data_IF_738904561275
#
_entry.id   IF_738904561275
#
_cell.length_a   1.000
_cell.length_b   1.000
_cell.length_c   1.000
_cell.angle_alpha   90.00
_cell.angle_beta   90.00
_cell.angle_gamma   90.00
#
_symmetry.space_group_name_H-M   'P 1'
#
loop_
_entity.id
_entity.type
_entity.pdbx_description
1 polymer ?
#
# COMPACT_ATOMS: atom_id res chain seq x y z
N UNK A 1 48.83 -35.94 -5.25
CA UNK A 1 48.23 -34.93 -6.35
C UNK A 1 47.69 -33.61 -5.48
N UNK A 2 48.90 -32.86 -5.64
CA UNK A 2 48.60 -31.38 -5.57
C UNK A 2 47.34 -30.69 -5.45
N UNK A 3 46.64 -30.44 -4.46
CA UNK A 3 45.61 -29.58 -4.59
C UNK A 3 45.39 -28.11 -5.67
N UNK A 4 45.02 -28.63 -6.72
CA UNK A 4 44.66 -27.07 -7.58
C UNK A 4 44.68 -26.26 -6.96
N UNK A 5 45.36 -24.93 -6.94
CA UNK A 5 45.19 -23.61 -6.33
C UNK A 5 43.84 -23.20 -6.67
N UNK A 6 42.84 -23.20 -6.01
CA UNK A 6 41.29 -22.54 -6.36
C UNK A 6 42.20 -21.05 -6.65
N UNK A 7 41.27 -20.57 -7.94
CA UNK A 7 41.52 -18.90 -8.15
C UNK A 7 41.16 -18.15 -7.20
N UNK A 8 41.71 -17.22 -6.92
CA UNK A 8 41.25 -16.52 -6.27
C UNK A 8 40.54 -14.98 -6.32
N UNK A 9 39.91 -14.80 -7.24
CA UNK A 9 38.85 -14.43 -7.97
C UNK A 9 37.79 -14.85 -8.81
N UNK A 10 36.82 -14.57 -8.52
CA UNK A 10 35.60 -15.12 -9.26
C UNK A 10 35.60 -14.58 -11.18
N UNK A 11 35.65 -15.45 -11.94
CA UNK A 11 35.78 -14.65 -13.01
C UNK A 11 33.70 -14.19 -13.90
N UNK A 12 32.99 -14.99 -13.05
CA UNK A 12 31.64 -14.43 -13.50
C UNK A 12 30.20 -14.49 -12.43
N UNK A 13 29.80 -14.69 -12.55
CA UNK A 13 28.61 -14.58 -11.27
C UNK A 13 28.31 -16.15 -11.17
N UNK A 14 28.25 -16.56 -12.37
CA UNK A 14 27.62 -18.09 -12.32
C UNK A 14 28.61 -19.59 -11.90
N UNK A 15 30.07 -19.06 -12.19
CA UNK A 15 31.31 -19.05 -11.43
C UNK A 15 30.82 -19.23 -9.85
N UNK A 16 30.74 -18.00 -9.18
CA UNK A 16 30.11 -17.58 -7.69
C UNK A 16 29.65 -18.87 -7.21
N UNK A 17 28.55 -18.39 -7.94
CA UNK A 17 27.08 -19.70 -7.70
C UNK A 17 27.43 -20.91 -7.74
N UNK A 18 28.37 -21.42 -8.40
CA UNK A 18 28.17 -23.13 -8.80
C UNK A 18 29.36 -23.21 -7.71
N UNK A 19 30.50 -22.69 -7.44
CA UNK A 19 31.03 -23.07 -6.19
C UNK A 19 30.52 -22.81 -5.08
N UNK A 20 29.35 -22.00 -4.40
CA UNK A 20 28.54 -21.73 -3.44
C UNK A 20 27.63 -23.00 -3.60
N UNK A 21 26.83 -23.54 -4.27
CA UNK A 21 26.51 -25.02 -4.48
C UNK A 21 26.94 -26.01 -4.00
N UNK A 22 28.56 -26.24 -4.87
CA UNK A 22 29.40 -27.26 -4.28
C UNK A 22 29.52 -27.29 -3.02
N UNK A 23 29.99 -25.89 -2.42
CA UNK A 23 30.23 -25.83 -0.77
C UNK A 23 29.25 -26.30 0.21
N UNK A 24 27.91 -25.53 -0.32
CA UNK A 24 26.57 -26.04 0.23
C UNK A 24 26.25 -27.48 0.36
N UNK A 25 26.07 -28.07 -1.00
CA UNK A 25 25.25 -28.92 -1.03
C UNK A 25 26.34 -30.33 -1.18
N UNK A 26 27.42 -30.29 -1.67
CA UNK A 26 28.40 -31.61 -1.75
C UNK A 26 29.41 -31.69 -0.29
N UNK A 27 30.26 -30.45 0.32
CA UNK A 27 31.12 -30.39 1.18
C UNK A 27 30.49 -30.19 2.48
N UNK A 28 29.15 -30.10 2.60
CA UNK A 28 27.77 -29.24 3.61
C UNK A 28 28.48 -27.90 4.45
N UNK A 29 29.02 -27.14 3.75
CA UNK A 29 29.61 -25.93 4.06
C UNK A 29 28.86 -24.49 3.92
N UNK A 30 28.60 -24.03 4.75
CA UNK A 30 27.86 -22.78 4.14
C UNK A 30 28.82 -21.84 3.72
N UNK A 31 28.40 -21.38 2.33
CA UNK A 31 29.10 -20.52 1.00
C UNK A 31 28.75 -19.04 1.38
N UNK A 32 29.13 -18.57 2.28
CA UNK A 32 29.20 -16.91 3.37
C UNK A 32 29.84 -16.10 1.96
N UNK A 33 29.01 -15.36 1.45
CA UNK A 33 30.34 -14.43 0.67
C UNK A 33 29.75 -14.74 -0.99
N UNK A 34 29.34 -15.45 -1.13
CA UNK A 34 29.43 -16.01 -2.68
C UNK A 34 28.32 -15.69 -3.36
N UNK A 35 27.00 -16.21 -2.38
CA UNK A 35 25.71 -15.62 -3.11
C UNK A 35 24.97 -14.38 -1.88
N UNK A 36 24.09 -14.31 -2.21
CA UNK A 36 23.29 -13.32 -1.17
C UNK A 36 22.55 -14.57 0.35
N UNK A 37 23.04 -13.63 1.00
CA UNK A 37 22.96 -14.35 2.51
C UNK A 37 20.50 -14.82 2.71
N UNK A 38 19.97 -14.00 2.19
CA UNK A 38 18.85 -14.76 2.04
C UNK A 38 18.58 -15.97 1.32
N UNK A 39 19.46 -16.39 0.27
CA UNK A 39 19.46 -17.40 -0.75
C UNK A 39 20.05 -18.69 0.02
N UNK A 40 21.12 -18.11 1.03
CA UNK A 40 21.94 -18.96 1.86
C UNK A 40 20.87 -19.64 3.09
N UNK A 41 20.11 -19.11 3.57
CA UNK A 41 18.68 -19.31 4.70
C UNK A 41 17.70 -20.14 4.47
N UNK A 42 17.63 -19.46 2.85
CA UNK A 42 16.50 -20.68 2.07
C UNK A 42 16.92 -21.62 2.22
N UNK A 43 17.99 -22.20 1.26
CA UNK A 43 18.73 -23.51 1.00
C UNK A 43 19.00 -24.46 2.36
N UNK A 44 19.38 -23.65 3.55
CA UNK A 44 19.30 -23.96 4.54
C UNK A 44 18.15 -24.51 5.42
N UNK A 45 16.96 -23.71 4.83
CA UNK A 45 15.51 -24.09 4.97
C UNK A 45 14.62 -25.52 4.26
N UNK A 46 15.25 -25.34 3.26
CA UNK A 46 15.10 -26.34 2.38
C UNK A 46 15.12 -27.57 2.75
N UNK A 47 16.81 -27.76 2.52
CA UNK A 47 17.78 -28.86 3.51
C UNK A 47 17.08 -29.31 5.14
N UNK A 48 16.99 -28.66 5.86
CA UNK A 48 16.05 -28.84 6.84
C UNK A 48 15.21 -29.38 6.63
N UNK A 49 14.22 -29.08 5.60
CA UNK A 49 13.00 -29.68 5.55
C UNK A 49 13.53 -31.43 4.87
N UNK A 50 14.29 -31.96 4.84
CA UNK A 50 15.24 -32.90 3.94
C UNK A 50 14.56 -33.44 2.59
N UNK A 51 14.43 -31.69 1.72
CA UNK A 51 14.08 -31.75 0.43
C UNK A 51 15.38 -31.91 -0.10
N UNK A 52 15.26 -32.91 -1.74
CA UNK A 52 16.76 -33.16 -2.75
C UNK A 52 17.08 -31.97 -3.88
N UNK A 53 17.73 -31.31 -3.90
CA UNK A 53 17.99 -30.34 -5.01
C UNK A 53 17.50 -31.22 -6.83
N UNK A 54 17.91 -32.41 -6.71
CA UNK A 54 18.40 -33.47 -7.89
C UNK A 54 16.48 -33.90 -8.15
N UNK A 55 15.41 -34.03 -6.88
CA UNK A 55 14.08 -33.93 -7.18
C UNK A 55 13.28 -33.31 -7.80
N UNK A 56 12.28 -34.46 -8.72
CA UNK A 56 11.53 -33.12 -9.14
C UNK A 56 10.44 -32.35 -8.72
N UNK A 57 10.24 -31.48 -9.07
CA UNK A 57 8.83 -30.65 -8.54
C UNK A 57 7.58 -30.96 -9.05
N UNK A 58 6.96 -30.97 -8.53
CA UNK A 58 5.30 -30.66 -9.10
C UNK A 58 4.68 -29.52 -9.57
N UNK A 59 4.59 -28.91 -10.13
CA UNK A 59 3.53 -27.58 -10.46
C UNK A 59 1.75 -27.74 -10.58
N UNK A 60 1.28 -28.64 -9.41
CA UNK A 60 -0.09 -29.05 -9.36
C UNK A 60 -0.19 -27.72 -8.75
N UNK A 61 -1.56 -26.77 -9.26
CA UNK A 61 -2.28 -26.50 -8.56
C UNK A 61 -3.29 -26.93 -7.13
N UNK A 62 -3.16 -25.76 -6.06
CA UNK A 62 -4.22 -26.12 -5.10
C UNK A 62 -5.39 -26.46 -5.91
N UNK A 63 -5.90 -26.94 -4.42
CA UNK A 63 -7.17 -27.48 -4.81
C UNK A 63 -8.25 -26.48 -5.10
N UNK A 64 -9.39 -26.88 -5.97
CA UNK A 64 -10.16 -26.19 -6.32
C UNK A 64 -10.88 -25.09 -5.50
N UNK A 65 -11.58 -25.95 -3.98
CA UNK A 65 -11.52 -24.79 -3.17
C UNK A 65 -10.53 -24.28 -2.32
N UNK A 66 -9.29 -24.57 -2.54
CA UNK A 66 -7.94 -23.76 -1.80
C UNK A 66 -7.87 -22.60 -2.58
N UNK A 67 -7.90 -22.62 -4.11
CA UNK A 67 -8.11 -21.94 -4.51
C UNK A 67 -9.25 -20.76 -5.07
N UNK A 68 -10.31 -21.27 -5.23
CA UNK A 68 -11.69 -19.86 -4.39
C UNK A 68 -11.43 -19.27 -3.75
N UNK A 69 -11.46 -19.76 -2.51
CA UNK A 69 -10.65 -19.02 -0.74
C UNK A 69 -9.63 -18.16 -1.21
N UNK A 70 -8.38 -18.16 -1.87
CA UNK A 70 -7.65 -17.71 -2.28
C UNK A 70 -8.51 -16.77 -2.74
N UNK A 71 -8.46 -16.72 -4.03
CA UNK A 71 -9.08 -15.58 -4.74
C UNK A 71 -10.38 -14.72 -4.22
N UNK A 72 -11.11 -14.78 -3.37
CA UNK A 72 -11.76 -14.29 -2.21
C UNK A 72 -11.25 -13.43 -1.35
N UNK A 73 -9.91 -14.41 -0.77
CA UNK A 73 -9.61 -13.38 0.16
C UNK A 73 -8.62 -12.04 -0.33
N UNK A 74 -7.89 -12.15 -0.97
CA UNK A 74 -7.00 -11.47 -1.82
C UNK A 74 -8.12 -10.53 -3.10
N UNK A 75 -8.93 -10.24 -3.15
CA UNK A 75 -10.13 -9.54 -4.01
C UNK A 75 -9.76 -8.06 -3.90
N UNK A 76 -9.12 -7.73 -2.75
CA UNK A 76 -8.75 -6.33 -2.62
C UNK A 76 -7.41 -5.99 -3.56
N UNK A 77 -6.21 -7.01 -2.98
CA UNK A 77 -5.18 -6.86 -3.21
C UNK A 77 -5.48 -7.14 -5.02
N UNK A 78 -6.12 -7.76 -5.62
CA UNK A 78 -6.49 -8.11 -7.16
C UNK A 78 -6.81 -6.55 -8.14
N UNK A 79 -8.03 -6.16 -6.96
CA UNK A 79 -8.27 -4.60 -7.42
C UNK A 79 -7.90 -3.74 -7.29
N UNK A 80 -6.63 -4.01 -6.58
CA UNK A 80 -5.70 -2.80 -6.05
C UNK A 80 -4.34 -2.52 -7.11
N UNK A 81 -4.29 -3.56 -7.91
CA UNK A 81 -3.28 -4.11 -8.53
C UNK A 81 -3.63 -4.20 -10.55
N UNK A 82 -4.98 -4.24 -10.77
CA UNK A 82 -5.47 -4.93 -12.15
C UNK A 82 -5.45 -3.79 -12.83
N UNK A 83 -4.78 -2.52 -12.86
CA UNK A 83 -3.94 -1.67 -13.84
C UNK A 83 -2.44 -2.10 -14.23
N UNK A 84 -2.15 -2.22 -13.11
CA UNK A 84 -0.46 -2.26 -12.95
C UNK A 84 0.09 -3.05 -13.30
N UNK A 85 -0.53 -4.66 -13.08
CA UNK A 85 -0.06 -5.83 -13.68
C UNK A 85 -0.37 -5.91 -14.99
N UNK A 86 -1.05 -4.82 -15.83
CA UNK A 86 -1.99 -5.31 -17.22
C UNK A 86 -0.93 -4.25 -17.82
N UNK A 87 -0.30 -3.70 -17.45
CA UNK A 87 0.62 -1.93 -17.26
C UNK A 87 1.98 -2.82 -17.52
N UNK A 88 2.14 -3.05 -16.51
CA UNK A 88 3.42 -4.21 -16.20
C UNK A 88 3.37 -5.25 -17.48
N UNK A 89 3.00 -6.36 -17.60
CA UNK A 89 2.53 -7.26 -18.61
C UNK A 89 2.78 -6.70 -20.41
N UNK A 90 2.48 -5.24 -20.61
CA UNK A 90 2.65 -4.58 -21.36
C UNK A 90 3.77 -3.90 -21.82
N UNK A 91 4.68 -3.08 -20.87
CA UNK A 91 6.25 -2.44 -20.68
C UNK A 91 6.85 -4.09 -20.99
N UNK A 92 6.24 -5.59 -20.74
CA UNK A 92 7.24 -6.45 -21.19
C UNK A 92 6.84 -7.21 -22.11
N UNK A 93 6.32 -6.74 -23.11
CA UNK A 93 5.58 -7.38 -23.69
C UNK A 93 6.81 -7.37 -25.10
N UNK A 94 7.05 -7.94 -25.96
CA UNK A 94 8.19 -8.77 -26.31
C UNK A 94 9.50 -9.29 -25.74
N UNK A 95 9.39 -9.07 -24.76
CA UNK A 95 10.55 -10.08 -23.60
C UNK A 95 9.47 -11.66 -23.38
N UNK A 96 10.64 -12.25 -23.19
CA UNK A 96 9.98 -13.53 -22.59
C UNK A 96 9.60 -13.39 -20.97
N UNK A 97 9.38 -12.36 -20.12
CA UNK A 97 9.00 -12.52 -18.87
C UNK A 97 7.34 -12.80 -18.73
N UNK A 98 7.58 -13.12 -17.90
CA UNK A 98 5.80 -13.66 -17.16
C UNK A 98 6.21 -12.62 -15.77
N UNK A 99 4.74 -12.00 -16.05
CA UNK A 99 4.28 -11.36 -14.63
C UNK A 99 3.09 -12.45 -13.73
N UNK A 100 4.06 -12.11 -12.30
CA UNK A 100 2.78 -12.60 -11.69
C UNK A 100 2.49 -12.36 -10.19
N UNK A 101 1.40 -12.04 -9.15
CA UNK A 101 1.20 -12.07 -8.37
C UNK A 101 0.88 -13.19 -7.34
N UNK A 102 1.49 -13.42 -6.02
CA UNK A 102 0.74 -14.28 -5.19
C UNK A 102 0.31 -13.96 -3.79
N UNK A 103 -0.21 -14.87 -2.82
CA UNK A 103 -0.84 -14.29 -2.18
C UNK A 103 0.32 -15.05 -0.98
N UNK A 104 -0.09 -14.10 0.53
CA UNK A 104 1.27 -14.21 1.52
C UNK A 104 1.65 -15.75 1.39
N UNK A 105 0.78 -16.73 1.36
CA UNK A 105 0.92 -18.16 0.98
C UNK A 105 2.04 -18.50 0.24
N UNK A 106 2.02 -17.56 -1.17
CA UNK A 106 2.83 -18.19 -2.29
C UNK A 106 2.26 -18.74 -3.23
N UNK A 107 0.99 -18.50 -2.74
CA UNK A 107 -0.35 -19.26 -3.87
C UNK A 107 -0.24 -17.99 -5.24
N UNK A 108 0.12 -18.42 -6.33
CA UNK A 108 -0.51 -18.03 -7.60
C UNK A 108 -1.78 -17.26 -7.72
N UNK A 109 -2.17 -16.04 -7.78
CA UNK A 109 -3.65 -15.84 -7.85
C UNK A 109 -3.53 -14.50 -9.27
N UNK A 110 -2.71 -14.03 -10.06
CA UNK A 110 -2.39 -13.97 -11.26
C UNK A 110 -1.34 -14.28 -11.70
N UNK A 111 -1.54 -14.25 -13.35
CA UNK A 111 -0.65 -14.84 -13.62
C UNK A 111 -0.78 -14.06 -15.21
N UNK A 112 0.12 -13.45 -16.25
CA UNK A 112 0.48 -12.84 -17.37
C UNK A 112 0.07 -13.79 -18.54
N UNK A 113 -0.47 -13.43 -19.69
CA UNK A 113 -0.40 -14.15 -20.62
C UNK A 113 1.11 -14.47 -20.86
N UNK A 114 1.64 -16.11 -21.36
CA UNK A 114 2.74 -15.90 -22.02
C UNK A 114 3.42 -14.95 -23.13
N UNK A 115 4.43 -14.24 -22.91
CA UNK A 115 5.17 -13.52 -23.65
C UNK A 115 6.34 -14.00 -24.46
N UNK A 116 6.43 -13.64 -25.69
CA UNK A 116 7.49 -13.67 -26.87
C UNK A 116 6.82 -14.85 -27.23
N UNK A 117 8.06 -15.31 -28.14
CA UNK A 117 8.32 -16.91 -29.17
C UNK A 117 8.96 -18.03 -28.92
N UNK A 118 9.47 -17.63 -27.55
CA UNK A 118 10.57 -18.71 -27.29
C UNK A 118 9.33 -19.50 -26.69
N UNK A 119 10.11 -20.86 -26.46
CA UNK A 119 10.44 -22.22 -25.56
C UNK A 119 9.99 -22.18 -24.21
N UNK A 120 9.32 -21.71 -23.43
CA UNK A 120 9.38 -21.79 -21.67
C UNK A 120 8.63 -22.69 -21.18
N UNK A 121 8.78 -24.33 -21.19
CA UNK A 121 7.89 -25.13 -20.64
C UNK A 121 8.23 -25.06 -19.35
N UNK A 122 9.13 -24.35 -18.49
CA UNK A 122 8.56 -24.29 -17.36
C UNK A 122 7.88 -23.42 -16.46
N UNK A 123 7.86 -22.06 -17.34
CA UNK A 123 7.21 -20.94 -16.99
C UNK A 123 5.44 -21.60 -17.45
N UNK A 124 5.55 -22.24 -18.66
CA UNK A 124 4.16 -22.61 -18.62
C UNK A 124 3.47 -23.76 -17.71
N UNK A 125 4.27 -23.82 -17.21
CA UNK A 125 3.54 -25.31 -15.97
C UNK A 125 3.35 -23.96 -14.78
N UNK A 126 4.74 -23.71 -14.10
CA UNK A 126 5.01 -22.92 -13.16
C UNK A 126 3.87 -21.19 -13.03
N UNK A 127 3.98 -20.83 -13.59
CA UNK A 127 2.68 -19.35 -13.93
C UNK A 127 1.31 -19.63 -14.00
N UNK A 128 0.80 -20.66 -13.33
CA UNK A 128 -0.65 -20.43 -13.49
C UNK A 128 -1.18 -19.88 -12.24
N UNK A 129 -2.34 -19.69 -12.25
CA UNK A 129 -3.00 -19.11 -11.57
C UNK A 129 -3.44 -20.72 -10.09
N UNK A 130 -3.39 -20.41 -9.36
CA UNK A 130 -3.29 -21.76 -8.85
C UNK A 130 -2.88 -22.66 -8.12
N UNK A 131 -1.36 -22.38 -8.85
CA UNK A 131 -0.24 -22.82 -8.35
C UNK A 131 0.93 -22.32 -7.21
N UNK A 132 1.42 -23.43 -6.60
CA UNK A 132 1.85 -22.84 -5.25
C UNK A 132 3.18 -22.76 -5.56
N UNK A 133 3.75 -21.56 -5.09
CA UNK A 133 5.36 -20.98 -5.06
C UNK A 133 5.62 -20.96 -4.11
N UNK A 134 5.30 -21.43 -2.96
CA UNK A 134 6.08 -21.70 -1.59
C UNK A 134 7.04 -22.15 -1.25
N UNK A 135 8.41 -21.58 -0.68
CA UNK A 135 9.18 -22.09 -0.32
C UNK A 135 9.34 -23.79 0.11
N UNK A 136 8.73 -23.90 0.74
CA UNK A 136 8.03 -25.20 1.21
C UNK A 136 7.52 -26.27 0.39
N UNK A 137 6.96 -25.49 -1.22
CA UNK A 137 6.40 -26.51 -2.16
C UNK A 137 8.05 -26.55 -3.18
N UNK A 138 8.50 -25.16 -3.52
CA UNK A 138 9.23 -25.65 -4.88
C UNK A 138 10.62 -25.13 -4.33
N UNK A 139 10.82 -25.19 -3.32
CA UNK A 139 12.18 -24.92 -2.93
C UNK A 139 12.80 -23.17 -2.93
N UNK A 140 13.96 -22.97 -2.95
CA UNK A 140 14.31 -21.38 -3.23
C UNK A 140 13.94 -21.07 -4.50
N UNK A 141 13.39 -20.03 -4.59
CA UNK A 141 12.74 -18.79 -5.28
C UNK A 141 12.36 -17.15 -5.02
N UNK A 142 12.70 -16.14 -5.94
CA UNK A 142 12.59 -15.23 -5.65
C UNK A 142 11.40 -15.02 -4.72
N UNK A 143 9.95 -14.99 -5.51
CA UNK A 143 8.69 -15.11 -4.63
C UNK A 143 8.81 -15.69 -3.02
N UNK A 144 9.00 -17.00 -2.91
CA UNK A 144 9.16 -17.95 -2.16
C UNK A 144 10.46 -17.00 -0.76
N UNK A 145 11.06 -16.58 -0.85
CA UNK A 145 12.17 -15.96 -0.04
C UNK A 145 11.44 -14.55 0.24
N UNK A 146 10.85 -13.64 -0.95
CA UNK A 146 10.53 -12.51 -0.71
C UNK A 146 8.98 -13.08 0.34
N UNK A 147 8.46 -13.74 0.28
CA UNK A 147 6.88 -14.19 0.92
C UNK A 147 7.49 -14.22 2.31
N UNK A 148 9.24 -15.03 2.68
CA UNK A 148 9.48 -15.10 4.13
C UNK A 148 9.93 -14.11 4.88
N UNK A 149 10.96 -13.12 4.36
CA UNK A 149 11.68 -11.79 4.30
C UNK A 149 11.00 -10.32 4.62
N UNK A 150 9.56 -10.54 3.56
CA UNK A 150 9.06 -8.95 3.05
C UNK A 150 10.26 -7.74 3.01
N UNK A 151 11.25 -8.61 1.74
CA UNK A 151 12.16 -7.79 1.31
C UNK A 151 11.99 -8.09 -0.08
N UNK A 152 12.33 -7.26 -1.00
CA UNK A 152 12.84 -7.52 -2.40
C UNK A 152 13.97 -8.34 -2.54
N UNK A 153 13.94 -9.33 -3.28
CA UNK A 153 14.87 -10.33 -3.88
C UNK A 153 14.68 -10.74 -5.13
N UNK A 154 16.50 -11.16 -5.68
CA UNK A 154 15.90 -11.52 -6.87
C UNK A 154 17.25 -12.74 -7.36
N UNK A 155 16.69 -13.70 -7.36
CA UNK A 155 17.34 -15.26 -7.40
C UNK A 155 17.45 -15.74 -8.93
N UNK A 156 18.46 -16.03 -9.51
CA UNK A 156 19.18 -16.60 -10.66
C UNK A 156 19.47 -17.66 -10.74
N UNK A 157 19.12 -18.28 -12.08
CA UNK A 157 20.07 -19.74 -11.81
C UNK A 157 20.18 -20.31 -11.14
N UNK A 158 21.44 -20.94 -10.70
CA UNK A 158 22.49 -21.78 -9.72
C UNK A 158 21.87 -21.61 -8.07
N UNK A 159 21.13 -20.39 -7.68
CA UNK A 159 20.57 -19.62 -7.09
C UNK A 159 19.70 -20.42 -6.56
N UNK A 160 18.48 -21.18 -7.38
CA UNK A 160 17.45 -22.08 -7.24
C UNK A 160 18.15 -23.02 -6.35
N UNK A 161 17.11 -23.90 -5.40
CA UNK A 161 17.41 -25.03 -4.77
C UNK A 161 17.64 -25.99 -5.65
N UNK A 162 16.61 -26.42 -6.24
CA UNK A 162 16.05 -27.32 -7.59
C UNK A 162 17.01 -27.55 -9.14
N UNK A 163 17.89 -28.36 -9.43
CA UNK A 163 18.30 -28.36 -10.55
C UNK A 163 17.52 -27.71 -11.29
N UNK A 164 16.44 -28.48 -11.51
CA UNK A 164 15.24 -27.84 -12.77
C UNK A 164 15.21 -26.25 -12.77
N UNK A 165 15.49 -26.01 -12.18
CA UNK A 165 14.82 -24.51 -11.84
C UNK A 165 16.33 -23.70 -12.38
N UNK A 166 17.26 -23.94 -12.44
CA UNK A 166 18.59 -23.18 -12.63
C UNK A 166 18.57 -22.51 -14.32
N UNK A 167 17.21 -22.81 -14.55
CA UNK A 167 17.07 -21.99 -16.56
C UNK A 167 15.95 -20.50 -16.08
N UNK A 168 15.81 -20.44 -14.93
CA UNK A 168 15.34 -19.20 -14.35
C UNK A 168 15.83 -17.95 -13.69
N UNK A 169 15.36 -16.90 -14.21
CA UNK A 169 15.52 -16.14 -13.36
C UNK A 169 14.17 -15.16 -12.75
N UNK A 170 14.50 -14.88 -11.07
CA UNK A 170 12.82 -14.48 -10.65
C UNK A 170 13.47 -13.49 -10.34
N UNK A 171 12.76 -12.10 -10.10
CA UNK A 171 12.68 -11.01 -9.53
C UNK A 171 11.73 -10.66 -8.52
N UNK A 172 11.33 -10.38 -7.51
CA UNK A 172 10.01 -10.20 -6.60
C UNK A 172 10.31 -9.05 -5.70
N UNK A 173 9.00 -8.36 -5.07
CA UNK A 173 9.37 -7.16 -4.31
C UNK A 173 7.57 -7.69 -3.11
N UNK A 174 7.60 -7.26 -1.93
CA UNK A 174 6.72 -7.49 -1.08
C UNK A 174 5.70 -6.11 -1.51
N UNK A 175 4.58 -6.72 -1.05
CA UNK A 175 3.17 -5.80 -0.92
C UNK A 175 2.66 -5.89 0.55
N UNK A 176 2.59 -5.05 0.71
CA UNK A 176 2.08 -4.77 2.22
C UNK A 176 0.22 -4.30 2.42
N UNK A 177 -0.36 -4.66 3.35
CA UNK A 177 -1.71 -4.04 4.15
C UNK A 177 -1.51 -2.42 4.76
N UNK A 178 -2.35 -2.75 5.62
CA UNK A 178 -2.60 -1.31 6.62
C UNK A 178 -2.00 -2.12 7.83
N UNK A 179 -2.14 -2.73 7.42
CA UNK A 179 -1.13 -3.63 8.96
C UNK A 179 -0.10 -3.79 9.19
N UNK A 180 0.39 -3.37 8.10
CA UNK A 180 2.19 -3.56 7.94
C UNK A 180 2.02 -5.14 7.44
N UNK A 181 1.61 -6.18 7.74
CA UNK A 181 1.66 -7.66 6.72
C UNK A 181 1.99 -7.63 5.50
N UNK A 182 2.44 -9.03 5.27
CA UNK A 182 2.93 -8.98 4.17
C UNK A 182 1.14 -10.07 3.10
N UNK A 183 0.75 -8.76 2.53
CA UNK A 183 -0.38 -9.11 1.54
C UNK A 183 -0.45 -9.71 0.28
N UNK A 184 0.67 -9.73 -0.18
CA UNK A 184 0.92 -10.55 -1.40
C UNK A 184 2.68 -10.53 -2.20
N UNK A 185 2.84 -10.92 -3.06
CA UNK A 185 4.21 -10.79 -3.49
C UNK A 185 4.17 -10.73 -5.07
N UNK A 186 4.28 -9.84 -5.73
CA UNK A 186 4.69 -9.09 -6.91
C UNK A 186 5.96 -9.76 -7.33
N UNK A 187 6.03 -10.56 -8.68
CA UNK A 187 6.94 -11.45 -9.35
C UNK A 187 6.81 -11.21 -10.53
N UNK A 188 8.46 -10.96 -11.56
CA UNK A 188 9.00 -11.29 -12.74
C UNK A 188 9.77 -12.03 -12.92
N UNK A 189 9.38 -12.99 -13.85
CA UNK A 189 10.35 -14.22 -14.16
C UNK A 189 10.62 -14.44 -15.22
N UNK A 190 11.44 -14.87 -15.91
CA UNK A 190 12.13 -15.60 -17.83
C UNK A 190 12.82 -16.85 -17.06
N UNK A 191 12.65 -17.26 -18.43
CA UNK A 191 13.32 -18.91 -18.59
C UNK A 191 14.42 -18.71 -19.50
N UNK A 192 15.46 -19.36 -19.57
CA UNK A 192 16.68 -19.22 -20.20
C UNK A 192 17.65 -18.05 -20.22
N UNK A 193 17.59 -16.91 -21.03
CA UNK A 193 18.52 -16.16 -20.60
C UNK A 193 17.90 -15.55 -19.56
N UNK A 194 18.94 -14.65 -18.68
CA UNK A 194 18.61 -13.54 -17.63
C UNK A 194 17.83 -12.25 -18.10
N UNK A 195 17.66 -11.82 -17.24
CA UNK A 195 17.31 -10.20 -17.67
C UNK A 195 18.39 -9.38 -18.29
N UNK A 196 17.64 -8.37 -19.61
CA UNK A 196 18.45 -7.25 -19.89
C UNK A 196 18.02 -6.22 -19.42
N UNK A 197 17.10 -6.05 -18.53
CA UNK A 197 16.90 -4.70 -17.40
C UNK A 197 17.27 -5.14 -16.08
N UNK A 198 17.01 -4.39 -15.10
CA UNK A 198 16.81 -4.31 -13.99
C UNK A 198 15.49 -4.77 -13.61
N UNK A 199 15.41 -5.60 -13.56
CA UNK A 199 13.85 -6.46 -13.49
C UNK A 199 13.57 -6.18 -11.61
N UNK A 200 14.70 -6.30 -10.61
CA UNK A 200 14.49 -5.70 -9.12
C UNK A 200 13.74 -4.65 -8.93
N UNK A 201 14.43 -3.27 -9.64
CA UNK A 201 14.25 -1.72 -9.68
C UNK A 201 12.63 -1.67 -10.55
N UNK A 202 12.22 -2.25 -12.03
CA UNK A 202 11.07 -2.42 -12.14
C UNK A 202 10.00 -3.17 -10.97
N UNK A 203 10.31 -4.62 -10.57
CA UNK A 203 8.99 -4.89 -9.70
C UNK A 203 8.91 -4.11 -8.71
N UNK A 204 9.88 -3.56 -7.69
CA UNK A 204 9.89 -2.92 -6.84
C UNK A 204 9.21 -1.26 -6.59
N UNK A 205 8.95 -0.77 -7.64
CA UNK A 205 8.48 -0.08 -8.69
C UNK A 205 7.01 -0.45 -8.61
N UNK A 206 6.35 -1.44 -9.33
CA UNK A 206 5.40 -1.35 -9.29
C UNK A 206 4.71 -1.79 -7.92
N UNK A 207 5.48 -2.65 -7.42
CA UNK A 207 4.90 -3.35 -6.14
C UNK A 207 4.61 -2.24 -4.93
N UNK A 208 5.36 -1.21 -5.46
CA UNK A 208 4.77 0.32 -4.64
C UNK A 208 4.08 0.67 -4.79
N UNK A 209 3.59 0.93 -5.94
CA UNK A 209 1.88 0.76 -6.53
C UNK A 209 1.07 0.43 -6.16
N UNK A 210 1.26 -0.83 -6.50
CA UNK A 210 0.24 -2.07 -5.91
C UNK A 210 -0.46 -1.54 -4.53
N UNK A 211 0.84 -1.65 -3.75
CA UNK A 211 0.84 -1.12 -2.02
C UNK A 211 0.34 0.10 -1.67
N UNK A 212 0.53 0.97 -2.58
CA UNK A 212 -0.08 2.16 -2.23
C UNK A 212 -1.39 2.56 -2.78
N UNK A 213 -2.05 1.59 -3.93
CA UNK A 213 -3.42 1.43 -3.99
C UNK A 213 -3.91 0.73 -3.44
N UNK A 214 -3.50 -0.50 -2.61
CA UNK A 214 -4.45 -1.29 -1.81
C UNK A 214 -3.90 -0.43 0.05
N UNK A 215 -3.25 0.24 0.06
CA UNK A 215 -3.79 1.39 1.28
C UNK A 215 -4.38 1.99 1.57
N UNK A 216 -4.58 2.89 0.34
CA UNK A 216 -6.10 3.57 -0.21
C UNK A 216 -7.01 2.90 -0.12
N UNK A 217 -7.63 1.62 -0.75
CA UNK A 217 -8.34 0.86 -0.79
C UNK A 217 -8.92 0.74 1.07
N UNK A 218 -7.81 0.15 1.87
CA UNK A 218 -7.84 -0.58 2.99
C UNK A 218 -8.19 0.98 3.82
N UNK A 219 -8.64 2.06 3.41
CA UNK A 219 -8.31 3.26 4.74
C UNK A 219 -9.84 3.93 4.01
N UNK A 220 -11.32 3.61 4.37
CA UNK A 220 -12.22 4.00 3.71
C UNK A 220 -12.35 4.67 5.37
N UNK A 221 -11.88 4.98 6.83
CA UNK A 221 -12.31 5.98 7.62
C UNK A 221 -10.88 6.33 8.01
N UNK A 222 -10.04 6.80 7.41
CA UNK A 222 -8.93 7.55 7.75
C UNK A 222 -8.38 8.24 7.28
N UNK A 223 -7.64 9.52 7.42
CA UNK A 223 -7.12 10.25 6.92
C UNK A 223 -5.70 9.95 6.45
N UNK A 224 -5.90 10.30 4.96
CA UNK A 224 -4.80 9.64 4.22
C UNK A 224 -3.84 10.64 3.58
N UNK A 225 -2.59 10.84 5.04
CA UNK A 225 -1.88 11.72 4.26
C UNK A 225 -0.93 11.46 3.13
N UNK A 226 -0.66 12.39 1.94
CA UNK A 226 0.28 12.20 0.84
C UNK A 226 1.44 12.86 0.85
N UNK A 227 2.67 12.68 1.34
CA UNK A 227 3.59 13.44 0.87
C UNK A 227 4.79 13.20 0.39
N UNK A 228 5.54 14.49 0.43
CA UNK A 228 7.22 13.80 -0.04
C UNK A 228 7.98 15.09 -0.24
N UNK A 229 9.72 15.39 0.10
CA UNK A 229 10.37 16.24 -0.09
C UNK A 229 10.28 17.19 -1.58
N UNK A 230 9.42 16.44 -2.67
CA UNK A 230 9.40 17.46 -3.34
C UNK A 230 8.25 17.24 -4.15
N UNK A 231 6.84 18.03 -4.52
CA UNK A 231 5.98 17.90 -4.68
C UNK A 231 5.43 17.21 -6.36
N UNK A 232 6.87 17.34 -6.83
CA UNK A 232 6.45 16.74 -8.55
C UNK A 232 6.46 15.30 -8.11
N UNK A 233 6.46 14.49 -6.74
CA UNK A 233 6.72 13.18 -6.63
C UNK A 233 5.82 12.47 -5.65
N UNK A 234 4.30 13.77 -5.63
CA UNK A 234 3.60 13.39 -5.21
C UNK A 234 2.72 12.54 -6.34
N UNK A 235 1.63 11.26 -5.52
CA UNK A 235 1.14 10.58 -6.89
C UNK A 235 2.42 9.79 -7.50
N UNK A 236 3.25 9.70 -7.37
CA UNK A 236 4.15 8.74 -8.32
C UNK A 236 4.32 7.22 -7.34
N UNK A 237 5.30 6.20 -7.48
CA UNK A 237 5.22 4.75 -6.68
C UNK A 237 6.18 5.54 -5.48
N UNK A 238 6.93 6.55 -5.57
CA UNK A 238 7.79 7.19 -4.56
C UNK A 238 6.92 7.83 -3.51
N UNK A 239 6.05 8.29 -3.37
CA UNK A 239 4.95 8.83 -2.55
C UNK A 239 4.97 8.43 -1.27
N UNK A 240 5.56 9.05 -0.04
CA UNK A 240 4.90 8.88 1.27
C UNK A 240 3.32 8.71 1.82
N UNK A 241 2.97 7.91 2.08
CA UNK A 241 2.04 7.42 2.65
C UNK A 241 1.15 7.31 4.16
N UNK A 242 0.77 8.10 4.88
CA UNK A 242 0.54 8.11 6.41
C UNK A 242 -1.29 7.72 6.17
N UNK A 243 -1.65 6.41 7.11
CA UNK A 243 -2.93 6.24 7.76
C UNK A 243 -3.43 6.97 9.42
N UNK A 244 -4.21 8.32 9.17
CA UNK A 244 -4.44 9.08 10.48
C UNK A 244 -5.91 8.38 11.14
N UNK A 245 -6.27 7.65 11.95
CA UNK A 245 -7.32 7.41 12.61
C UNK A 245 -8.31 8.87 12.96
N UNK A 246 -9.88 8.56 13.46
CA UNK A 246 -10.78 9.87 14.05
C UNK A 246 -9.87 10.50 15.33
N UNK A 247 -9.53 9.39 15.76
CA UNK A 247 -8.67 10.21 17.37
C UNK A 247 -7.31 10.50 17.02
N UNK A 248 -6.43 10.79 15.99
CA UNK A 248 -5.37 11.34 15.40
C UNK A 248 -4.39 10.61 15.59
N UNK A 249 -4.72 9.02 16.12
CA UNK A 249 -3.19 8.62 15.74
C UNK A 249 -2.91 8.02 14.18
N UNK A 250 -1.37 7.85 14.08
CA UNK A 250 -1.06 7.07 12.82
C UNK A 250 -1.13 5.40 13.34
N UNK A 251 -2.14 5.47 11.80
CA UNK A 251 -2.47 3.42 12.39
C UNK A 251 -1.60 2.63 11.54
N UNK A 252 -1.19 3.17 10.37
CA UNK A 252 0.08 2.59 9.21
C UNK A 252 0.80 3.51 8.45
N UNK A 253 1.75 3.34 8.19
CA UNK A 253 3.04 4.24 7.69
C UNK A 253 3.29 3.15 6.40
N UNK A 254 3.71 3.62 4.84
CA UNK A 254 4.39 2.85 3.53
C UNK A 254 5.78 3.33 3.90
N UNK A 255 6.65 2.25 3.49
CA UNK A 255 7.73 2.06 3.45
C UNK A 255 8.83 3.51 3.67
N UNK A 256 7.92 4.30 2.54
CA UNK A 256 8.28 5.47 1.90
C UNK A 256 8.39 6.42 3.04
N UNK A 257 7.14 6.27 3.71
CA UNK A 257 6.53 7.59 4.99
C UNK A 257 7.44 7.53 5.95
N UNK A 258 7.61 5.76 6.62
CA UNK A 258 8.84 5.42 7.71
C UNK A 258 10.02 6.15 7.32
N UNK A 259 10.99 5.72 6.01
CA UNK A 259 12.20 6.36 5.85
C UNK A 259 11.96 7.94 6.22
N UNK A 260 11.10 8.84 5.73
CA UNK A 260 10.85 10.29 5.86
C UNK A 260 10.70 10.74 7.17
N UNK A 261 9.59 10.29 7.83
CA UNK A 261 10.03 10.33 9.23
C UNK A 261 10.63 9.83 9.80
N UNK A 262 10.99 8.51 10.25
CA UNK A 262 11.86 8.23 10.58
C UNK A 262 10.94 7.42 12.38
N UNK A 263 9.62 7.00 12.10
CA UNK A 263 8.88 7.21 12.90
C UNK A 263 8.87 5.28 12.62
N UNK A 264 8.74 4.57 14.24
CA UNK A 264 8.67 3.73 14.11
C UNK A 264 7.55 3.76 15.03
N UNK A 265 5.75 2.69 14.46
CA UNK A 265 4.72 3.17 14.73
C UNK A 265 4.38 2.05 15.82
N UNK A 266 3.65 2.58 17.20
CA UNK A 266 2.87 2.00 17.92
C UNK A 266 1.48 2.16 18.05
N UNK A 267 0.79 1.31 19.10
CA UNK A 267 -0.65 1.74 19.20
C UNK A 267 -1.15 2.91 19.28
N UNK A 268 0.34 3.66 19.89
CA UNK A 268 -0.71 5.34 20.24
C UNK A 268 0.27 6.45 19.58
N UNK A 269 0.92 6.25 18.61
CA UNK A 269 1.49 7.13 18.06
C UNK A 269 0.87 8.06 17.48
N UNK A 270 0.82 9.01 18.20
CA UNK A 270 0.00 10.64 17.78
C UNK A 270 0.68 11.30 16.68
N UNK A 271 -0.07 11.55 15.37
CA UNK A 271 0.05 12.21 14.54
C UNK A 271 0.79 13.79 14.66
N UNK A 272 0.57 14.36 15.87
CA UNK A 272 1.04 15.55 16.13
C UNK A 272 3.06 15.17 16.51
N UNK A 273 3.16 14.53 17.39
CA UNK A 273 4.40 14.00 17.03
C UNK A 273 5.43 13.46 15.90
N UNK A 274 4.65 13.23 15.03
CA UNK A 274 5.67 12.52 13.69
C UNK A 274 5.27 13.87 12.92
N UNK A 275 4.36 14.76 12.78
CA UNK A 275 4.20 15.83 11.65
C UNK A 275 3.88 17.01 12.16
N UNK A 276 4.29 17.23 13.44
CA UNK A 276 4.28 18.62 14.58
C UNK A 276 3.31 18.83 14.87
N UNK A 277 2.22 18.47 13.98
CA UNK A 277 1.01 19.06 14.66
C UNK A 277 -0.49 18.38 14.98
N UNK A 278 -1.46 19.03 15.49
CA UNK A 278 -2.50 18.56 15.44
C UNK A 278 -3.52 18.26 14.41
N UNK A 279 -4.58 17.10 14.69
CA UNK A 279 -5.55 16.41 13.55
C UNK A 279 -5.79 17.61 12.88
N UNK A 280 -6.45 18.49 13.89
CA UNK A 280 -7.05 19.74 12.85
C UNK A 280 -6.84 20.50 11.84
N UNK A 281 -5.46 20.97 11.73
CA UNK A 281 -4.74 21.31 11.01
C UNK A 281 -4.44 20.67 10.40
N UNK A 282 -4.26 19.23 10.16
CA UNK A 282 -4.12 18.53 9.03
C UNK A 282 -5.71 18.13 8.63
N UNK A 283 -6.55 18.04 8.79
CA UNK A 283 -8.27 18.28 8.74
C UNK A 283 -8.63 19.05 7.61
N UNK A 284 -7.94 20.40 7.75
CA UNK A 284 -7.51 21.39 7.19
C UNK A 284 -7.39 21.54 6.07
N UNK A 285 -5.87 20.67 5.57
CA UNK A 285 -5.51 20.53 4.03
C UNK A 285 -6.31 19.73 3.38
N UNK A 286 -7.10 18.93 3.88
CA UNK A 286 -7.68 18.03 3.01
C UNK A 286 -9.23 19.22 2.06
N UNK A 287 -9.20 20.32 2.31
CA UNK A 287 -9.76 21.27 1.61
C UNK A 287 -9.08 22.03 0.69
N UNK A 288 -7.72 21.90 0.86
CA UNK A 288 -6.72 22.51 -0.12
C UNK A 288 -6.46 21.94 -1.60
N UNK A 289 -6.41 21.97 -2.47
CA UNK A 289 -6.03 21.69 -3.88
C UNK A 289 -4.65 21.37 -4.33
N UNK A 290 -3.92 22.13 -3.33
CA UNK A 290 -2.44 22.28 -3.58
C UNK A 290 -1.91 21.85 -2.57
N UNK A 291 -0.59 20.69 -2.59
CA UNK A 291 0.37 20.51 -1.51
C UNK A 291 0.94 21.55 -0.75
N UNK A 292 0.79 21.27 0.26
CA UNK A 292 1.67 22.54 1.44
C UNK A 292 3.10 22.31 1.91
N UNK A 293 3.79 23.03 2.06
CA UNK A 293 5.26 22.78 2.43
C UNK A 293 5.03 22.86 4.01
N UNK A 294 5.60 21.73 4.53
CA UNK A 294 5.65 21.38 6.23
C UNK A 294 6.93 20.93 6.63
N UNK A 295 7.34 21.78 7.47
CA UNK A 295 8.58 21.07 8.49
C UNK A 295 7.94 19.86 9.33
N UNK A 296 8.92 18.66 9.63
CA UNK A 296 8.64 17.83 10.32
C UNK A 296 9.29 17.50 11.57
N UNK A 297 9.48 17.46 12.62
CA UNK A 297 10.00 17.43 14.08
C UNK A 297 11.02 16.92 14.11
N UNK A 298 11.59 16.18 13.03
CA UNK A 298 12.83 15.51 12.42
C UNK A 298 13.46 16.21 11.80
N UNK A 299 13.10 17.91 11.19
CA UNK A 299 13.72 19.03 10.61
C UNK A 299 13.61 18.75 8.96
N UNK A 300 13.20 17.49 8.88
CA UNK A 300 13.19 17.30 6.98
C UNK A 300 11.70 18.27 6.47
N UNK A 301 11.69 19.06 5.40
CA UNK A 301 11.02 19.91 4.73
C UNK A 301 9.86 18.64 3.59
N UNK A 302 8.87 18.74 3.83
CA UNK A 302 7.94 17.64 3.16
C UNK A 302 7.02 18.39 2.30
N UNK A 303 6.26 18.27 1.58
CA UNK A 303 4.83 19.06 0.60
C UNK A 303 3.85 17.80 0.93
N UNK A 304 2.74 18.11 1.84
CA UNK A 304 1.47 17.24 2.50
C UNK A 304 0.34 17.60 1.36
N UNK A 305 -0.17 16.86 1.32
CA UNK A 305 -1.74 16.73 1.00
C UNK A 305 -2.29 15.27 1.41
N UNK A 306 -3.75 16.34 2.43
CA UNK A 306 -4.62 15.18 2.84
C UNK A 306 -5.49 15.01 1.84
N UNK A 307 -6.40 13.95 1.94
CA UNK A 307 -7.19 12.88 1.68
C UNK A 307 -8.25 12.30 2.29
N UNK A 308 -9.95 12.27 2.78
CA UNK A 308 -10.59 11.54 3.33
C UNK A 308 -11.06 10.62 2.70
N UNK A 309 -10.54 8.88 3.06
CA UNK A 309 -11.09 8.17 2.81
C UNK A 309 -12.76 7.92 2.28
N UNK A 310 -13.57 8.36 1.97
CA UNK A 310 -15.30 8.11 1.81
C UNK A 310 -15.43 6.73 1.38
N UNK A 311 -16.26 6.05 2.28
CA UNK A 311 -16.51 4.58 2.20
C UNK A 311 -17.66 5.34 0.49
N UNK A 312 -17.33 4.27 -0.57
CA UNK A 312 -17.96 4.90 -1.56
C UNK A 312 -17.33 5.86 -2.20
N UNK A 313 -16.26 5.82 -2.94
CA UNK A 313 -16.00 5.76 -4.28
C UNK A 313 -16.12 7.41 -5.47
N UNK A 314 -16.93 8.09 -4.47
CA UNK A 314 -17.16 9.59 -5.01
C UNK A 314 -16.01 10.76 -4.49
N UNK A 315 -14.96 10.96 -5.72
CA UNK A 315 -14.07 12.04 -5.69
C UNK A 315 -15.03 13.27 -5.52
N UNK A 316 -15.11 13.97 -4.40
CA UNK A 316 -15.89 15.28 -4.06
C UNK A 316 -15.63 16.43 -4.95
N UNK A 317 -14.64 15.89 -5.84
CA UNK A 317 -13.85 17.30 -6.81
C UNK A 317 -14.77 17.35 -7.91
N UNK A 318 -15.84 16.17 -7.89
CA UNK A 318 -16.25 16.00 -9.41
C UNK A 318 -17.89 16.43 -9.00
N UNK A 319 -18.34 16.40 -7.50
CA UNK A 319 -19.82 16.75 -7.83
C UNK A 319 -19.83 17.87 -7.51
N UNK A 320 -18.77 19.23 -6.77
CA UNK A 320 -18.83 20.47 -6.39
C UNK A 320 -18.76 21.10 -7.86
N UNK A 321 -17.80 20.93 -8.95
CA UNK A 321 -18.15 21.44 -10.68
C UNK A 321 -19.36 21.10 -10.88
N UNK A 322 -20.42 20.26 -10.60
CA UNK A 322 -21.37 20.17 -11.20
C UNK A 322 -22.67 21.32 -9.96
N UNK A 323 -22.42 21.07 -9.37
CA UNK A 323 -23.22 22.06 -8.62
C UNK A 323 -22.73 23.55 -9.03
N UNK A 324 -21.46 23.79 -8.90
CA UNK A 324 -21.23 24.87 -9.97
C UNK A 324 -21.64 25.41 -11.24
N UNK A 325 -21.72 24.42 -11.48
CA UNK A 325 -22.34 24.74 -13.05
C UNK A 325 -23.80 24.65 -13.42
N UNK A 326 -24.42 24.32 -12.57
CA UNK A 326 -26.09 24.00 -12.29
C UNK A 326 -26.22 26.00 -11.87
N UNK A 327 -25.38 26.47 -10.76
CA UNK A 327 -26.10 27.61 -10.14
C UNK A 327 -25.46 28.40 -11.41
N UNK A 328 -24.28 28.25 -12.25
CA UNK A 328 -24.21 29.32 -13.14
C UNK A 328 -25.18 29.42 -14.54
N UNK A 329 -25.81 28.17 -14.64
CA UNK A 329 -26.29 28.18 -15.76
C UNK A 329 -27.90 28.47 -15.69
N UNK A 330 -28.55 28.50 -13.84
CA UNK A 330 -29.89 29.66 -13.35
C UNK A 330 -29.38 30.50 -12.89
N UNK A 331 -28.12 31.32 -13.42
CA UNK A 331 -28.61 32.82 -13.31
C UNK A 331 -27.87 34.17 -14.31
N UNK A 332 -28.76 33.48 -15.52
CA UNK A 332 -27.91 34.17 -16.95
C UNK A 332 -29.64 34.93 -17.58
N UNK A 333 -30.26 35.47 -16.84
CA UNK A 333 -31.37 36.40 -17.67
C UNK A 333 -31.77 37.79 -17.09
N UNK A 334 -31.65 38.78 -17.82
CA UNK A 334 -31.77 40.42 -17.44
C UNK A 334 -30.79 41.25 -17.08
N UNK A 335 -30.78 41.79 -18.44
CA UNK A 335 -29.80 42.98 -18.00
C UNK A 335 -29.70 44.03 -17.55
N UNK A 336 -28.84 44.90 -16.93
CA UNK A 336 -28.54 46.49 -17.07
C UNK A 336 -29.71 47.71 -17.32
N UNK A 337 -29.20 48.40 -16.19
CA UNK A 337 -27.62 49.23 -15.90
C UNK A 337 -27.72 50.19 -14.85
N UNK A 338 -26.24 50.81 -14.53
CA UNK A 338 -25.70 50.98 -13.65
C UNK A 338 -26.14 52.58 -13.74
N UNK A 339 -25.63 53.61 -12.76
CA UNK A 339 -24.53 54.50 -13.13
C UNK A 339 -23.71 55.05 -11.35
N UNK A 340 -22.27 55.04 -11.47
CA UNK A 340 -21.08 55.48 -10.31
C UNK A 340 -21.49 56.19 -9.11
N UNK A 341 -19.89 55.53 -8.54
CA UNK A 341 -19.33 55.69 -8.04
C UNK A 341 -19.22 56.48 -6.51
N UNK A 342 -17.96 56.27 -5.72
CA UNK A 342 -17.35 57.25 -5.31
C UNK A 342 -16.96 57.14 -3.60
N UNK A 343 -16.43 56.53 -2.89
CA UNK A 343 -15.04 57.08 -1.47
C UNK A 343 -15.79 57.00 -0.40
N UNK A 344 -14.34 55.97 0.51
CA UNK A 344 -13.37 56.61 1.60
C UNK A 344 -13.40 55.75 2.53
N UNK A 345 -12.30 55.68 3.15
CA UNK A 345 -11.79 55.21 4.62
C UNK A 345 -12.44 55.35 5.76
N UNK A 346 -12.15 54.48 6.70
CA UNK A 346 -11.83 54.12 8.17
C UNK A 346 -11.56 53.25 8.99
N UNK A 347 -10.67 53.26 10.05
CA UNK A 347 -9.80 51.99 10.54
C UNK A 347 -10.33 52.30 12.05
N UNK A 348 -10.12 51.25 12.45
CA UNK A 348 -10.21 51.32 13.89
C UNK A 348 -11.53 50.91 15.10
N UNK A 349 -11.29 49.81 15.50
CA UNK A 349 -11.00 49.87 17.04
C UNK A 349 -10.89 48.07 18.14
N UNK A 350 -10.10 47.95 18.55
CA UNK A 350 -10.22 46.91 19.77
C UNK A 350 -10.48 47.21 21.12
N UNK A 351 -10.85 46.96 22.07
CA UNK A 351 -10.05 46.45 23.27
C UNK A 351 -10.43 45.45 23.30
N UNK A 352 -9.51 45.09 24.62
CA UNK A 352 -8.43 43.82 25.57
C UNK A 352 -9.83 42.99 26.15
N UNK A 353 -9.06 41.88 26.16
CA UNK A 353 -9.54 40.44 27.17
C UNK A 353 -9.23 39.27 27.36
N UNK A 354 -8.26 39.00 28.06
CA UNK A 354 -8.04 37.65 28.75
C UNK A 354 -8.42 36.70 28.25
N UNK A 355 -7.99 35.73 27.70
CA UNK A 355 -8.62 34.40 27.81
C UNK A 355 -8.29 33.28 29.08
N UNK A 356 -9.59 32.88 29.33
CA UNK A 356 -9.30 32.01 30.06
C UNK A 356 -10.20 30.05 29.38
N UNK A 357 -9.70 28.99 29.84
CA UNK A 357 -9.75 28.29 28.56
C UNK A 357 -10.79 27.73 27.81
N UNK A 358 -10.49 28.18 26.46
CA UNK A 358 -11.61 27.10 25.58
C UNK A 358 -11.58 26.38 24.81
N UNK A 359 -10.56 24.99 24.98
CA UNK A 359 -10.53 24.17 23.77
C UNK A 359 -11.17 23.06 24.58
N UNK A 360 -12.22 22.65 25.27
CA UNK A 360 -12.80 21.80 25.79
C UNK A 360 -14.37 21.73 24.90
N UNK A 361 -14.53 23.00 24.93
CA UNK A 361 -16.10 23.34 24.50
C UNK A 361 -16.60 23.60 23.12
N UNK A 362 -15.32 23.41 22.09
CA UNK A 362 -15.36 23.23 20.53
C UNK A 362 -15.96 22.09 19.73
N UNK A 363 -15.54 21.01 20.51
CA UNK A 363 -15.38 19.56 19.80
C UNK A 363 -16.69 19.03 20.76
N UNK A 364 -16.91 19.08 21.24
CA UNK A 364 -18.25 18.66 22.06
C UNK A 364 -19.74 19.51 21.03
N UNK A 365 -19.58 21.01 20.70
CA UNK A 365 -20.22 22.03 20.40
C UNK A 365 -20.12 21.33 18.64
N UNK A 366 -19.36 20.63 18.22
CA UNK A 366 -19.32 20.71 16.51
C UNK A 366 -19.91 19.57 16.74
N UNK A 367 -19.62 17.98 17.33
CA UNK A 367 -20.55 16.84 17.70
C UNK A 367 -21.86 17.02 17.87
N UNK A 368 -22.49 17.92 18.66
CA UNK A 368 -23.63 18.09 19.18
C UNK A 368 -24.64 18.84 18.02
N UNK A 369 -23.94 19.97 16.97
CA UNK A 369 -24.75 20.25 15.91
C UNK A 369 -24.80 19.02 14.82
N UNK A 370 -23.78 18.90 14.61
CA UNK A 370 -24.07 17.10 13.97
C UNK A 370 -24.88 15.80 14.00
N UNK A 371 -24.86 16.00 15.43
CA UNK A 371 -26.31 14.86 16.02
C UNK A 371 -27.35 15.89 15.89
N UNK A 372 -27.74 17.00 15.65
CA UNK A 372 -29.24 18.12 15.88
C UNK A 372 -29.13 18.22 14.56
N UNK A 373 -28.23 18.38 13.58
CA UNK A 373 -28.28 18.08 12.17
C UNK A 373 -29.16 17.24 11.64
N UNK A 374 -28.37 15.89 11.94
CA UNK A 374 -28.88 14.62 11.42
C UNK A 374 -30.26 14.16 11.88
N UNK A 375 -30.63 14.62 13.67
CA UNK A 375 -31.88 14.56 13.79
C UNK A 375 -32.92 15.15 13.37
N UNK A 376 -32.65 16.77 12.99
CA UNK A 376 -33.62 17.41 11.83
C UNK A 376 -33.58 16.89 10.86
N UNK A 377 -32.58 16.53 10.15
CA UNK A 377 -32.99 15.82 8.54
C UNK A 377 -33.49 14.79 8.76
N UNK A 378 -33.58 13.56 10.35
CA UNK A 378 -34.29 12.32 9.81
C UNK A 378 -35.60 12.75 10.69
N UNK A 379 -36.35 13.60 10.62
CA UNK A 379 -37.61 13.99 11.24
C UNK A 379 -37.46 13.78 12.82
N UNK A 380 -36.61 13.74 13.42
CA UNK A 380 -36.43 13.19 15.07
C UNK A 380 -36.21 11.72 15.00
N UNK A 381 -36.11 11.20 14.06
CA UNK A 381 -35.97 9.65 13.88
C UNK A 381 -34.55 8.91 14.02
N UNK A 382 -34.53 8.48 15.36
CA UNK A 382 -32.75 8.47 16.21
C UNK A 382 -32.53 6.98 15.14
N UNK A 383 -33.14 6.20 15.10
CA UNK A 383 -32.36 5.11 14.08
C UNK A 383 -32.41 5.71 12.70
N UNK A 384 -32.44 6.81 12.16
CA UNK A 384 -32.56 7.07 10.61
C UNK A 384 -30.90 8.14 11.08
N UNK A 385 -31.08 9.10 11.94
CA UNK A 385 -30.19 9.59 12.65
C UNK A 385 -28.56 8.69 12.79
N UNK A 386 -29.19 7.84 13.61
CA UNK A 386 -27.94 7.41 14.01
C UNK A 386 -26.95 6.39 12.51
N UNK A 387 -27.84 5.85 11.78
CA UNK A 387 -27.59 5.04 10.11
C UNK A 387 -27.14 6.58 9.72
N UNK A 388 -27.30 7.58 9.90
CA UNK A 388 -27.23 9.03 8.91
C UNK A 388 -25.64 9.32 9.21
N UNK A 389 -25.43 9.49 10.62
CA UNK A 389 -24.20 9.53 11.23
C UNK A 389 -22.97 8.73 11.22
N UNK A 390 -23.51 7.14 10.95
CA UNK A 390 -22.42 6.17 11.12
C UNK A 390 -22.13 5.65 12.40
N UNK A 391 -22.97 5.71 13.70
CA UNK A 391 -22.45 5.58 14.65
C UNK A 391 -23.88 4.67 14.93
N UNK A 392 -23.65 3.69 16.31
CA UNK A 392 -24.55 3.31 17.00
C UNK A 392 -26.06 3.79 17.53
N UNK A 393 -27.25 3.05 17.66
CA UNK A 393 -28.31 3.65 18.04
C UNK A 393 -28.22 4.26 19.80
N UNK A 394 -27.42 2.83 20.60
CA UNK A 394 -27.26 3.34 21.73
C UNK A 394 -26.21 4.24 22.36
N UNK A 395 -24.97 4.60 21.51
CA UNK A 395 -24.19 6.10 21.23
C UNK A 395 -24.92 7.33 21.17
N UNK A 396 -25.98 7.40 20.44
CA UNK A 396 -26.84 8.84 20.18
C UNK A 396 -27.66 8.59 21.46
N UNK A 397 -28.52 7.63 22.11
CA UNK A 397 -28.86 7.60 23.35
C UNK A 397 -28.20 8.32 24.19
N UNK A 398 -27.31 7.73 24.65
CA UNK A 398 -26.13 8.24 25.66
C UNK A 398 -25.46 9.42 25.80
N UNK A 399 -25.30 10.20 24.53
CA UNK A 399 -25.47 11.18 24.17
C UNK A 399 -26.50 12.02 24.57
N UNK A 400 -27.24 12.38 24.06
CA UNK A 400 -28.87 12.82 24.25
C UNK A 400 -29.37 12.79 25.70
N UNK A 401 -29.03 12.25 26.60
CA UNK A 401 -29.26 12.15 27.61
C UNK A 401 -28.49 12.69 28.83
N UNK A 402 -26.89 13.07 28.09
CA UNK A 402 -25.80 13.30 28.97
C UNK A 402 -26.30 15.11 28.63
N UNK A 403 -27.14 15.54 27.51
CA UNK A 403 -26.95 16.76 26.80
C UNK A 403 -28.81 17.31 27.58
N UNK A 404 -29.30 16.25 28.14
CA UNK A 404 -31.10 16.67 29.17
C UNK A 404 -32.22 16.41 28.12
N UNK A 405 -31.61 15.82 26.52
CA UNK A 405 -32.80 15.70 25.88
C UNK A 405 -33.13 13.97 25.95
N UNK A 406 -34.14 14.14 26.85
CA UNK A 406 -34.44 12.68 26.92
C UNK A 406 -36.31 12.42 25.78
N UNK A 407 -35.95 11.37 24.87
CA UNK A 407 -36.52 11.22 23.71
C UNK A 407 -37.93 9.99 24.45
N UNK A 408 -37.19 10.12 25.43
CA UNK A 408 -38.68 9.05 26.00
C UNK A 408 -39.66 9.40 26.44
N UNK A 409 -39.69 10.93 26.41
CA UNK A 409 -41.28 11.84 26.61
C UNK A 409 -41.73 12.79 25.58
N UNK A 410 -42.49 12.12 25.07
CA UNK A 410 -43.94 12.74 24.31
C UNK A 410 -44.27 12.14 23.16
N UNK A 411 -45.33 11.20 23.04
CA UNK A 411 -46.23 11.19 22.06
C UNK A 411 -47.16 10.23 23.10
N UNK A 412 -48.06 10.53 23.99
CA UNK A 412 -49.82 10.78 23.82
C UNK A 412 -50.64 11.61 23.18
#
# INVERSE_FOLDING_TARGET
MPASAQPLFFQTVEQRTALARQRFFEEGERPSGLVNEAVIQSWMRCTGARRNSAEPIAFDPVTRSRMHACLTRNQQLLAAGNEELQQLATALSGTNCRVLLTDPQGVVIHASAPTGSATQPLLNVACRVGVSLAESDIGTTAPGIVAKTAVLCAVSGGEHYHDMLQRMHCAAAPIRDVHGRLAGVLDVSIEGNGFGFDAGALVALYASTIENHLLRLQSPAHLVLQFQASPKVLGTPLEALAGVDVAGRLTWLNPVAQRLTGAALDQTTDVAEVFGQPLDALLALHREPAPRAWRLPNGLTVWVRAHIGVADGVDFNHAVALAEQVAVATASDVAAPTPAATVVHSASHLPDSTPEPATAATLDHHRDRAIQAALQASGGNIARAARQLGVSRGLLYRRLRAQGDDPARGSD
#
